data_IF_110847132167
#
_entry.id   IF_110847132167
#
_cell.length_a   1.000
_cell.length_b   1.000
_cell.length_c   1.000
_cell.angle_alpha   90.00
_cell.angle_beta   90.00
_cell.angle_gamma   90.00
#
_symmetry.space_group_name_H-M   'P 1'
#
loop_
_entity.id
_entity.type
_entity.pdbx_description
1 polymer ?
#
# COMPACT_ATOMS: atom_id res chain seq x y z
N UNK A 1 -4.13 -19.11 7.71
CA UNK A 1 -3.03 -18.28 7.93
C UNK A 1 -2.30 -19.41 8.83
N UNK A 2 -0.99 -19.78 8.96
CA UNK A 2 -0.67 -20.93 9.77
C UNK A 2 -0.47 -20.36 11.27
N UNK A 3 -0.70 -21.72 12.28
CA UNK A 3 -0.47 -21.01 13.62
C UNK A 3 0.77 -20.51 14.01
N UNK A 4 1.85 -20.68 13.57
CA UNK A 4 3.34 -20.47 12.95
C UNK A 4 3.20 -18.86 12.92
N UNK A 5 2.43 -18.62 11.56
CA UNK A 5 2.60 -17.37 11.33
C UNK A 5 1.74 -16.21 12.26
N UNK A 6 0.86 -16.63 13.28
CA UNK A 6 0.22 -15.80 13.68
C UNK A 6 0.69 -15.35 14.80
N UNK A 7 1.59 -16.12 15.42
CA UNK A 7 2.32 -15.96 16.33
C UNK A 7 3.62 -15.26 16.39
N UNK A 8 4.20 -16.15 15.37
CA UNK A 8 5.77 -15.28 15.07
C UNK A 8 5.68 -13.77 14.57
N UNK A 9 4.91 -13.44 13.68
CA UNK A 9 5.00 -11.75 13.23
C UNK A 9 4.59 -11.04 14.43
N UNK A 10 3.18 -11.19 15.53
CA UNK A 10 3.65 -10.46 16.46
C UNK A 10 4.61 -10.19 17.46
N UNK A 11 5.14 -11.53 17.51
CA UNK A 11 6.79 -11.85 18.32
C UNK A 11 8.01 -10.78 17.94
N UNK A 12 8.08 -10.72 16.31
CA UNK A 12 8.65 -10.02 15.95
C UNK A 12 8.47 -8.80 15.73
N UNK A 13 7.59 -8.21 15.62
CA UNK A 13 6.40 -6.73 15.43
C UNK A 13 6.46 -6.07 16.98
N UNK A 14 6.62 -6.76 18.64
CA UNK A 14 6.72 -6.46 19.29
C UNK A 14 7.62 -5.48 19.71
N UNK A 15 9.13 -5.56 19.33
CA UNK A 15 10.02 -4.82 19.68
C UNK A 15 10.16 -3.42 18.93
N UNK A 16 9.43 -3.58 17.89
CA UNK A 16 9.70 -2.23 16.88
C UNK A 16 7.99 -1.23 17.68
N UNK A 17 7.03 -2.01 17.69
CA UNK A 17 6.05 -1.58 18.42
C UNK A 17 6.61 -0.93 19.61
N UNK A 18 7.33 -1.68 20.84
CA UNK A 18 7.40 -0.87 22.07
C UNK A 18 8.82 0.07 21.88
N UNK A 19 9.61 -0.25 21.06
CA UNK A 19 10.84 0.76 20.58
C UNK A 19 10.58 2.02 19.98
N UNK A 20 8.98 1.76 19.10
CA UNK A 20 8.70 2.93 18.37
C UNK A 20 7.96 3.88 19.52
N UNK A 21 7.38 3.42 20.15
CA UNK A 21 6.18 3.88 21.12
C UNK A 21 7.13 4.97 22.09
N UNK A 22 8.06 4.42 22.32
CA UNK A 22 9.04 4.71 23.57
C UNK A 22 9.76 5.93 22.58
N UNK A 23 10.47 6.03 21.85
CA UNK A 23 10.93 7.00 20.45
C UNK A 23 10.11 8.24 20.56
N UNK A 24 8.36 7.82 20.49
CA UNK A 24 7.30 8.80 20.31
C UNK A 24 7.56 9.46 21.44
N UNK A 25 7.50 8.96 22.92
CA UNK A 25 7.25 9.57 24.43
C UNK A 25 8.34 10.66 24.11
N UNK A 26 9.65 10.07 24.37
CA UNK A 26 10.87 10.07 25.19
C UNK A 26 11.74 10.84 23.74
N UNK A 27 11.62 11.20 22.26
CA UNK A 27 12.33 11.72 21.39
C UNK A 27 12.73 13.14 21.62
N UNK A 28 12.77 13.98 22.55
CA UNK A 28 13.76 15.49 23.07
C UNK A 28 14.59 14.49 24.08
N UNK A 29 14.60 13.93 24.78
CA UNK A 29 15.42 13.01 25.53
C UNK A 29 16.28 12.18 24.79
N UNK A 30 16.00 11.12 23.81
CA UNK A 30 16.69 10.92 23.47
C UNK A 30 17.70 11.32 21.54
N UNK A 31 17.48 13.00 21.61
CA UNK A 31 17.98 13.12 20.44
C UNK A 31 19.56 13.70 20.85
N UNK A 32 20.14 14.14 22.10
CA UNK A 32 21.94 13.67 22.22
C UNK A 32 22.13 12.54 21.79
N UNK A 33 21.62 11.48 21.99
CA UNK A 33 21.85 10.17 22.07
C UNK A 33 21.77 9.71 20.26
N UNK A 34 21.04 10.15 19.58
CA UNK A 34 20.28 9.83 18.49
C UNK A 34 21.64 10.94 17.54
N UNK A 35 22.11 12.09 17.86
CA UNK A 35 22.77 13.02 16.76
C UNK A 35 23.81 12.50 15.93
N UNK A 36 24.50 11.17 16.66
CA UNK A 36 25.34 10.84 16.03
C UNK A 36 24.82 10.05 14.88
N UNK A 37 24.17 9.27 15.32
CA UNK A 37 23.00 8.42 13.88
C UNK A 37 22.67 9.27 13.10
N UNK A 38 21.76 10.46 13.10
CA UNK A 38 21.19 11.37 12.17
C UNK A 38 22.93 12.10 11.45
N UNK A 39 23.34 12.72 12.31
CA UNK A 39 24.62 13.17 11.33
C UNK A 39 24.90 12.40 10.32
N UNK A 40 24.90 10.90 10.46
CA UNK A 40 25.71 10.37 9.38
C UNK A 40 24.60 9.69 8.61
N UNK A 41 23.16 9.24 8.30
CA UNK A 41 21.98 8.86 8.31
C UNK A 41 21.39 9.75 7.01
N UNK A 42 21.35 11.30 7.70
CA UNK A 42 20.54 12.20 6.79
C UNK A 42 20.94 12.78 5.73
N UNK A 43 22.72 12.79 5.28
CA UNK A 43 22.97 13.37 4.69
C UNK A 43 23.04 12.07 3.61
N UNK A 44 23.26 10.59 3.87
CA UNK A 44 23.02 9.56 2.87
C UNK A 44 21.37 9.73 2.38
N UNK A 45 20.78 9.86 3.44
CA UNK A 45 19.07 10.03 2.95
C UNK A 45 18.87 11.00 1.60
N UNK A 46 19.20 12.01 2.13
CA UNK A 46 19.35 13.16 1.03
C UNK A 46 20.17 12.97 -0.38
N UNK A 47 21.16 12.21 -0.38
CA UNK A 47 21.50 12.01 -0.94
C UNK A 47 20.86 10.98 -2.17
N UNK A 48 20.27 10.51 -1.34
CA UNK A 48 19.63 8.92 -2.56
C UNK A 48 17.79 9.82 -2.28
N UNK A 49 17.86 10.12 -2.07
CA UNK A 49 16.43 11.16 -2.22
C UNK A 49 16.21 12.56 -2.09
N UNK A 50 17.07 13.61 -3.37
CA UNK A 50 17.24 15.10 -2.86
C UNK A 50 16.00 15.71 -2.46
N UNK A 51 14.30 15.40 -3.24
CA UNK A 51 13.32 15.90 -3.30
C UNK A 51 12.43 15.20 -1.86
N UNK A 52 12.96 14.91 -0.90
CA UNK A 52 12.60 14.26 -0.11
C UNK A 52 12.82 15.41 1.00
N UNK A 53 11.65 15.89 1.80
CA UNK A 53 11.66 17.08 2.91
C UNK A 53 11.82 16.44 4.60
N UNK A 54 13.08 16.40 4.51
CA UNK A 54 13.79 15.84 5.77
C UNK A 54 14.18 17.06 7.06
N UNK A 55 13.59 16.82 7.74
CA UNK A 55 13.61 17.54 8.86
C UNK A 55 14.79 17.91 9.40
N UNK A 56 14.95 18.95 10.20
CA UNK A 56 16.47 19.03 10.27
C UNK A 56 16.73 18.67 11.72
N UNK A 57 15.78 18.96 12.52
CA UNK A 57 15.58 18.76 13.71
C UNK A 57 15.48 17.24 14.23
N UNK A 58 16.42 16.72 14.70
CA UNK A 58 16.34 14.93 15.37
C UNK A 58 15.48 14.52 16.47
N UNK A 59 14.69 15.32 17.17
CA UNK A 59 13.68 15.21 17.92
C UNK A 59 12.55 14.70 17.09
N UNK A 60 12.16 15.52 16.14
CA UNK A 60 11.44 15.12 14.58
C UNK A 60 11.81 13.88 13.81
N UNK A 61 12.77 13.97 13.59
CA UNK A 61 13.58 12.37 13.11
C UNK A 61 13.76 11.27 13.97
N UNK A 62 13.34 11.50 15.31
CA UNK A 62 13.40 10.11 16.00
C UNK A 62 11.66 10.01 15.62
N UNK A 63 10.92 10.91 16.01
CA UNK A 63 9.37 10.66 15.92
C UNK A 63 8.81 10.19 14.62
N UNK A 64 9.44 10.41 13.09
CA UNK A 64 9.09 9.80 12.25
C UNK A 64 9.40 8.41 12.13
N UNK A 65 10.83 8.19 13.39
CA UNK A 65 11.32 6.96 12.56
C UNK A 65 10.26 5.87 13.79
N UNK A 66 10.01 6.61 14.84
CA UNK A 66 9.33 5.56 16.08
C UNK A 66 7.78 5.36 15.30
N UNK A 67 7.50 6.94 14.55
CA UNK A 67 5.92 6.46 14.06
C UNK A 67 5.70 4.90 12.82
N UNK A 68 7.32 4.90 11.81
CA UNK A 68 7.40 4.50 10.78
C UNK A 68 7.31 2.85 11.79
N UNK A 69 7.86 2.87 12.83
CA UNK A 69 8.15 1.60 13.45
C UNK A 69 6.48 0.88 14.15
N UNK A 70 6.07 1.87 14.57
CA UNK A 70 4.80 1.79 15.38
C UNK A 70 3.56 1.33 14.16
N UNK A 71 3.55 1.82 12.87
CA UNK A 71 2.77 1.11 11.88
C UNK A 71 3.27 0.23 11.43
N UNK A 72 5.02 -0.06 10.82
CA UNK A 72 5.42 -1.40 10.02
C UNK A 72 5.02 -2.14 10.93
N UNK A 73 5.10 -2.00 12.35
CA UNK A 73 5.27 -3.09 13.66
C UNK A 73 3.43 -3.65 13.30
N UNK A 74 2.61 -3.16 13.39
CA UNK A 74 1.33 -3.01 13.30
C UNK A 74 0.69 -4.16 11.86
N UNK A 75 1.40 -3.50 11.25
CA UNK A 75 1.22 -4.27 9.97
C UNK A 75 1.68 -5.28 9.74
N UNK A 76 2.67 -5.88 10.31
CA UNK A 76 3.92 -6.86 10.62
C UNK A 76 2.62 -7.67 11.14
N UNK A 77 2.51 -7.36 12.61
CA UNK A 77 1.63 -8.39 13.19
C UNK A 77 0.77 -8.97 12.62
N UNK A 78 -0.46 -7.78 12.05
CA UNK A 78 -1.43 -8.76 11.63
C UNK A 78 -1.64 -8.43 9.98
N UNK A 79 -0.75 -8.81 9.43
CA UNK A 79 -0.13 -9.43 8.41
C UNK A 79 -0.85 -8.90 7.14
N UNK A 80 -1.17 -7.82 7.56
CA UNK A 80 -2.04 -7.07 6.17
C UNK A 80 -0.87 -6.66 5.29
N UNK A 81 0.36 -5.97 5.14
CA UNK A 81 0.92 -5.89 3.77
C UNK A 81 2.61 -6.43 4.56
N UNK A 82 2.58 -7.51 4.95
CA UNK A 82 3.66 -8.55 5.13
C UNK A 82 5.14 -8.13 4.28
N UNK A 83 5.34 -7.77 3.62
CA UNK A 83 6.40 -7.73 2.72
C UNK A 83 6.63 -6.03 3.00
N UNK A 84 5.55 -5.30 2.74
CA UNK A 84 6.02 -3.65 2.74
C UNK A 84 6.33 -3.04 3.89
N UNK A 85 5.56 -3.81 5.61
CA UNK A 85 6.14 -3.57 6.52
C UNK A 85 7.65 -4.23 6.34
N UNK A 86 7.61 -5.53 6.59
CA UNK A 86 9.33 -5.88 6.59
C UNK A 86 10.21 -5.05 5.73
N UNK A 87 10.13 -4.67 4.55
CA UNK A 87 10.83 -3.31 3.94
C UNK A 87 10.75 -2.20 5.10
N UNK A 88 9.70 -1.79 5.40
CA UNK A 88 9.80 -0.37 5.96
C UNK A 88 10.58 -0.44 7.29
N UNK A 89 10.52 -1.65 8.03
CA UNK A 89 11.35 -2.26 9.53
C UNK A 89 12.72 -2.52 9.20
N UNK A 90 13.40 -2.91 7.88
CA UNK A 90 14.21 -3.21 7.79
C UNK A 90 14.99 -1.85 6.93
N UNK A 91 14.48 -1.00 6.18
CA UNK A 91 14.96 0.29 6.27
C UNK A 91 15.16 1.08 7.67
N UNK A 92 14.06 1.53 8.60
CA UNK A 92 14.50 2.11 9.59
C UNK A 92 15.77 1.38 10.64
N UNK A 93 15.93 0.00 10.59
CA UNK A 93 16.62 -0.80 11.30
C UNK A 93 18.26 -0.73 10.85
N UNK A 94 18.36 -0.67 9.76
CA UNK A 94 19.76 -1.01 8.98
C UNK A 94 20.41 0.65 9.37
N UNK A 95 19.93 1.67 9.01
CA UNK A 95 20.82 2.45 9.72
C UNK A 95 21.11 2.86 10.78
N UNK A 96 20.15 2.43 11.56
CA UNK A 96 20.63 2.90 12.68
C UNK A 96 21.33 1.79 13.32
N UNK A 97 21.36 0.52 13.14
CA UNK A 97 22.36 -0.51 13.61
C UNK A 97 23.45 0.12 12.97
N UNK A 98 23.74 0.47 11.58
CA UNK A 98 25.56 0.38 11.39
C UNK A 98 26.10 1.58 11.95
N UNK A 99 25.06 3.05 12.41
CA UNK A 99 25.77 3.79 12.99
C UNK A 99 25.65 3.97 14.34
N UNK A 100 24.67 3.49 14.50
CA UNK A 100 24.32 3.16 16.47
C UNK A 100 24.83 2.35 17.16
N UNK A 101 25.42 1.38 16.08
CA UNK A 101 25.98 0.20 16.89
C UNK A 101 26.94 -0.32 16.40
N UNK A 102 28.32 0.77 16.36
CA UNK A 102 29.22 0.73 15.40
C UNK A 102 30.64 0.43 16.50
N UNK A 103 30.41 -0.86 16.91
CA UNK A 103 31.49 -1.67 17.64
C UNK A 103 32.98 -1.57 17.60
N UNK A 104 33.07 -1.51 16.29
CA UNK A 104 34.25 -1.04 16.03
C UNK A 104 34.92 -0.24 15.70
N UNK A 105 34.05 1.11 16.59
CA UNK A 105 34.75 2.20 17.26
C UNK A 105 35.13 2.56 18.27
N UNK A 106 34.52 0.86 18.96
CA UNK A 106 34.47 1.76 20.42
C UNK A 106 36.33 1.30 21.04
N UNK A 107 36.74 1.86 21.78
CA UNK A 107 37.97 1.94 22.34
C UNK A 107 37.38 0.96 23.88
N UNK A 108 36.81 1.34 24.89
CA UNK A 108 36.59 0.26 25.86
C UNK A 108 35.69 -1.16 25.57
N UNK A 109 37.01 -2.13 26.54
CA UNK A 109 36.35 -3.27 26.17
C UNK A 109 34.85 -3.87 26.27
N UNK A 110 34.05 -2.91 27.60
CA UNK A 110 32.54 -3.38 27.89
C UNK A 110 31.95 -2.66 27.01
N UNK A 111 32.10 -1.77 26.89
CA UNK A 111 31.09 -0.88 26.01
C UNK A 111 31.28 -1.44 24.40
N UNK A 112 32.51 -2.04 24.09
CA UNK A 112 32.21 -2.62 22.73
C UNK A 112 31.70 -3.97 22.71
N UNK A 113 32.01 -4.83 23.75
CA UNK A 113 30.71 -6.25 24.10
C UNK A 113 29.54 -5.66 23.88
N UNK A 114 29.00 -4.37 24.79
CA UNK A 114 27.79 -4.52 24.32
C UNK A 114 27.27 -4.05 23.00
N UNK A 115 28.11 -3.17 23.03
CA UNK A 115 27.60 -3.07 20.94
C UNK A 115 27.37 -3.85 20.26
N UNK A 116 28.67 -4.78 20.53
CA UNK A 116 28.76 -5.95 19.45
C UNK A 116 27.51 -6.67 19.83
N UNK A 117 27.03 -6.66 20.92
CA UNK A 117 25.77 -7.87 21.52
C UNK A 117 24.69 -6.85 20.39
N UNK A 118 24.24 -5.72 20.52
CA UNK A 118 23.29 -4.94 20.60
C UNK A 118 23.38 -4.67 18.40
N UNK A 119 24.63 -4.40 17.85
CA UNK A 119 24.59 -4.99 16.50
C UNK A 119 24.08 -6.20 16.15
N UNK A 120 24.81 -7.33 16.65
CA UNK A 120 24.28 -8.73 15.91
C UNK A 120 23.08 -8.60 16.41
N UNK A 121 21.95 -8.85 17.42
CA UNK A 121 20.78 -8.51 18.00
C UNK A 121 20.04 -8.15 16.67
N UNK A 122 20.39 -6.56 16.22
CA UNK A 122 19.50 -6.10 14.78
C UNK A 122 19.88 -6.47 13.65
N UNK A 123 21.09 -7.02 13.23
CA UNK A 123 21.50 -8.09 12.13
C UNK A 123 20.35 -9.61 12.09
N UNK A 124 20.19 -10.26 13.52
CA UNK A 124 19.01 -11.23 13.53
C UNK A 124 17.49 -10.41 13.49
N UNK A 125 17.21 -9.75 14.04
CA UNK A 125 16.23 -8.74 13.71
C UNK A 125 15.88 -8.19 11.93
N UNK A 126 16.80 -8.07 11.41
CA UNK A 126 16.79 -7.71 10.17
C UNK A 126 16.83 -8.64 9.26
N UNK A 127 17.23 -10.03 9.59
CA UNK A 127 16.77 -11.28 9.17
C UNK A 127 15.46 -11.91 9.34
N UNK A 128 15.18 -12.10 10.36
CA UNK A 128 13.77 -12.01 10.59
C UNK A 128 12.86 -11.50 9.70
N UNK A 129 13.20 -10.02 9.36
CA UNK A 129 12.31 -9.08 8.48
C UNK A 129 11.85 -9.57 7.38
N UNK A 130 13.51 -9.89 6.72
CA UNK A 130 13.71 -10.49 5.06
C UNK A 130 12.58 -11.84 4.97
N UNK A 131 13.48 -12.84 6.17
CA UNK A 131 12.45 -13.90 6.48
C UNK A 131 10.68 -13.79 6.13
N UNK A 132 10.25 -12.96 6.84
CA UNK A 132 8.91 -12.22 6.55
C UNK A 132 8.72 -11.57 5.49
N UNK A 133 9.48 -10.92 4.69
CA UNK A 133 9.26 -10.65 4.10
C UNK A 133 9.51 -11.09 2.65
N UNK A 134 9.87 -12.21 2.53
CA UNK A 134 9.85 -13.14 1.71
C UNK A 134 8.70 -14.19 1.61
N UNK A 135 8.23 -14.08 2.62
CA UNK A 135 6.93 -15.32 3.67
C UNK A 135 6.12 -15.09 2.52
N UNK A 136 5.34 -16.10 1.55
CA UNK A 136 4.91 -15.99 1.03
C UNK A 136 3.18 -17.11 1.22
N UNK A 137 2.39 -16.12 2.04
CA UNK A 137 0.97 -16.70 2.48
C UNK A 137 0.14 -17.12 0.87
N UNK A 138 -0.16 -18.97 0.87
CA UNK A 138 -0.34 -18.93 -0.31
C UNK A 138 -1.79 -18.75 -0.57
N UNK A 139 -2.61 -18.19 0.83
CA UNK A 139 -4.20 -18.37 0.60
C UNK A 139 -4.02 -16.55 0.51
N UNK A 140 -2.86 -15.74 0.00
CA UNK A 140 -3.55 -14.60 -0.22
C UNK A 140 -2.76 -14.55 -1.66
N UNK A 141 -3.90 -13.57 -2.38
CA UNK A 141 -3.24 -13.34 -3.60
C UNK A 141 -2.42 -11.73 -3.34
N UNK A 142 -1.62 -11.86 -4.18
CA UNK A 142 -0.77 -10.45 -4.39
C UNK A 142 -1.79 -9.31 -4.52
N UNK A 143 -0.96 -7.83 -4.14
CA UNK A 143 -1.89 -6.63 -4.01
C UNK A 143 -1.80 -6.51 -5.56
N UNK A 144 -1.21 -6.79 -6.54
CA UNK A 144 -0.75 -6.34 -7.78
C UNK A 144 -1.68 -7.92 -8.83
N UNK A 145 -1.89 -8.90 -7.70
CA UNK A 145 -3.19 -9.78 -8.73
C UNK A 145 -4.51 -9.51 -8.19
N UNK A 146 -4.92 -8.47 -7.18
CA UNK A 146 -5.99 -8.58 -6.41
C UNK A 146 -6.38 -6.77 -7.52
N UNK A 147 -5.00 -6.07 -7.42
CA UNK A 147 -5.86 -4.93 -8.33
C UNK A 147 -6.31 -5.48 -9.58
N UNK A 148 -5.57 -6.26 -10.81
CA UNK A 148 -5.75 -6.39 -11.64
C UNK A 148 -7.16 -7.63 -11.97
N UNK A 149 -8.01 -8.50 -10.32
CA UNK A 149 -8.98 -9.13 -10.69
C UNK A 149 -9.63 -8.00 -10.41
N UNK A 150 -9.72 -6.98 -10.06
CA UNK A 150 -10.98 -6.10 -9.68
C UNK A 150 -10.75 -5.16 -10.63
N UNK A 151 -9.74 -4.96 -11.46
CA UNK A 151 -9.76 -4.11 -12.75
C UNK A 151 -10.86 -4.65 -13.94
N UNK A 152 -10.39 -5.96 -14.11
CA UNK A 152 -11.13 -7.10 -14.95
C UNK A 152 -12.34 -6.95 -14.48
N UNK A 153 -12.62 -7.04 -13.32
CA UNK A 153 -13.80 -7.57 -12.63
C UNK A 153 -15.04 -6.09 -13.40
N UNK A 154 -14.12 -4.60 -12.75
CA UNK A 154 -14.85 -3.41 -13.20
C UNK A 154 -14.89 -3.58 -14.86
N UNK A 155 -13.95 -4.08 -15.58
CA UNK A 155 -14.54 -3.92 -16.79
C UNK A 155 -15.14 -4.37 -17.18
N UNK A 156 -15.68 -5.51 -17.26
CA UNK A 156 -16.66 -6.70 -17.23
C UNK A 156 -18.24 -5.99 -16.63
N UNK A 157 -18.04 -5.84 -15.81
CA UNK A 157 -19.53 -5.20 -15.25
C UNK A 157 -19.97 -3.36 -16.17
N UNK A 158 -18.45 -3.20 -16.62
CA UNK A 158 -19.24 -1.63 -17.47
C UNK A 158 -19.62 -2.02 -18.96
N UNK A 159 -18.68 -3.43 -19.47
CA UNK A 159 -18.96 -4.09 -20.77
C UNK A 159 -20.59 -4.44 -20.78
N UNK A 160 -20.79 -5.13 -19.71
CA UNK A 160 -21.97 -5.88 -19.92
C UNK A 160 -23.09 -4.72 -19.78
N UNK A 161 -23.36 -3.86 -18.79
CA UNK A 161 -23.91 -2.79 -18.80
C UNK A 161 -24.50 -2.04 -20.17
N UNK A 162 -23.28 -1.51 -20.79
CA UNK A 162 -23.01 -1.00 -22.48
C UNK A 162 -22.95 -1.93 -22.78
N UNK A 163 -23.75 -3.23 -23.35
CA UNK A 163 -24.33 -4.22 -23.72
C UNK A 163 -25.78 -4.42 -24.15
N UNK A 164 -26.08 -4.34 -22.66
CA UNK A 164 -27.61 -3.99 -22.47
C UNK A 164 -28.19 -2.54 -22.46
N UNK A 165 -27.65 -1.61 -22.38
CA UNK A 165 -27.64 -0.15 -22.31
C UNK A 165 -28.17 -0.39 -24.50
N UNK A 166 -27.22 -0.86 -25.08
CA UNK A 166 -27.12 -1.12 -26.67
C UNK A 166 -28.40 -1.98 -27.10
N UNK A 167 -28.88 -2.85 -26.14
CA UNK A 167 -29.96 -4.02 -26.72
C UNK A 167 -31.09 -3.21 -27.16
N UNK A 168 -30.84 -2.43 -25.35
CA UNK A 168 -32.37 -1.66 -24.85
C UNK A 168 -32.63 -0.04 -26.21
N UNK A 169 -31.44 0.05 -26.32
CA UNK A 169 -31.75 1.28 -27.56
C UNK A 169 -31.93 0.79 -28.88
N UNK A 170 -31.88 -0.39 -29.20
CA UNK A 170 -32.12 -0.98 -30.74
C UNK A 170 -33.65 -1.37 -30.55
N UNK A 171 -34.30 -2.02 -29.18
CA UNK A 171 -35.28 -2.34 -28.85
C UNK A 171 -36.45 -1.13 -29.08
N UNK A 172 -35.75 -0.41 -28.42
CA UNK A 172 -36.92 1.07 -28.64
C UNK A 172 -37.00 1.67 -30.16
N UNK A 173 -35.38 1.81 -30.99
CA UNK A 173 -35.30 2.47 -32.01
C UNK A 173 -36.67 1.08 -33.35
N UNK A 174 -36.25 -0.10 -33.11
CA UNK A 174 -36.91 -0.79 -33.87
C UNK A 174 -38.64 -0.90 -33.68
N UNK A 175 -39.21 -0.32 -32.30
CA UNK A 175 -40.30 -0.45 -32.14
C UNK A 175 -41.21 0.70 -32.39
N UNK A 176 -40.24 2.40 -32.35
CA UNK A 176 -40.52 3.75 -33.19
C UNK A 176 -40.46 3.17 -34.29
N UNK A 177 -39.91 2.53 -35.38
CA UNK A 177 -39.57 2.42 -36.79
C UNK A 177 -40.93 1.71 -37.05
N UNK A 178 -41.58 0.51 -36.52
CA UNK A 178 -42.95 -0.22 -36.93
C UNK A 178 -43.87 0.65 -36.58
N UNK A 179 -43.78 1.58 -35.24
CA UNK A 179 -44.95 2.42 -35.22
C UNK A 179 -45.06 3.73 -36.58
N UNK A 180 -43.90 4.44 -37.21
CA UNK A 180 -43.47 5.50 -38.23
C UNK A 180 -44.71 4.24 -39.21
N UNK A 181 -43.66 3.54 -39.38
CA UNK A 181 -44.60 2.82 -40.73
C UNK A 181 -45.66 2.22 -40.63
N UNK A 182 -46.60 2.07 -39.32
CA UNK A 182 -47.71 1.76 -39.51
C UNK A 182 -48.44 3.07 -39.34
N UNK A 183 -48.08 4.31 -38.85
CA UNK A 183 -48.84 5.46 -39.00
C UNK A 183 -48.69 6.37 -40.30
N UNK A 184 -47.41 6.15 -41.52
CA UNK A 184 -47.53 6.27 -42.71
C UNK A 184 -47.98 5.18 -43.32
N UNK A 185 -48.57 4.03 -43.50
CA UNK A 185 -49.38 3.46 -43.99
C UNK A 185 -51.26 3.69 -43.87
N UNK A 186 -51.29 4.49 -42.53
CA UNK A 186 -52.50 4.78 -42.48
C UNK A 186 -53.04 6.19 -42.96
N UNK A 187 -51.63 7.22 -42.92
CA UNK A 187 -52.05 8.54 -43.75
C UNK A 187 -52.13 8.25 -45.19
N UNK A 188 -51.05 7.25 -45.98
CA UNK A 188 -51.45 7.04 -47.40
C UNK A 188 -52.70 6.26 -47.70
N UNK A 189 -53.07 5.59 -46.88
CA UNK A 189 -54.48 4.99 -47.39
C UNK A 189 -55.97 6.10 -46.76
N UNK A 190 -55.65 7.32 -46.32
CA UNK A 190 -56.51 8.56 -45.57
C UNK A 190 -56.01 9.32 -47.01
N UNK A 191 -55.15 9.67 -47.32
CA UNK A 191 -54.74 10.41 -48.74
C UNK A 191 -55.28 10.05 -49.94
N UNK A 192 -55.26 8.45 -50.17
CA UNK A 192 -55.79 8.02 -51.09
C UNK A 192 -57.54 8.05 -51.31
N UNK A 193 -58.06 8.05 -49.96
CA UNK A 193 -59.40 7.71 -50.08
C UNK A 193 -59.61 9.50 -50.17
N UNK A 194 -59.23 10.05 -49.77
CA UNK A 194 -59.39 11.72 -50.18
C UNK A 194 -59.69 11.77 -51.66
N UNK A 195 -58.32 11.30 -52.06
CA UNK A 195 -58.01 11.76 -53.44
C UNK A 195 -59.34 10.97 -54.48
N UNK A 196 -59.45 9.51 -54.05
CA UNK A 196 -60.59 9.41 -55.00
C UNK A 196 -62.17 9.99 -54.92
N UNK A 197 -62.42 10.00 -53.38
CA UNK A 197 -63.92 11.24 -53.65
C UNK A 197 -63.44 12.90 -53.82
N UNK A 198 -62.54 13.17 -54.64
CA UNK A 198 -62.28 14.63 -55.20
C UNK A 198 -62.63 14.01 -56.74
N UNK A 199 -62.43 13.06 -57.13
CA UNK A 199 -62.91 12.56 -58.81
C UNK A 199 -64.37 12.30 -58.95
N UNK A 200 -65.01 11.75 -58.29
CA UNK A 200 -66.29 11.40 -58.45
C UNK A 200 -67.21 13.04 -58.48
#
# INVERSE_FOLDING_TARGET
MTLLRVVARPMMASMFVVGGVNSLKNAPALASTAKPVADTVVPMVKKAAPTAPIPDDVATLIRINGAAQVAGGLMLATGRLPRLSSLLLAATLAPTTAAGHAFWKETDPAAKANQKTHFFKNVSMAGGLLMAGIDRDPHKKLLVTRAKDSAVEAGGTVRDKAADASREANKRATKANKRAHKAGKKAMKRANKRASALRS
#
